data_IF_756209656675
#
_entry.id   IF_756209656675
#
_cell.length_a   1.000
_cell.length_b   1.000
_cell.length_c   1.000
_cell.angle_alpha   90.00
_cell.angle_beta   90.00
_cell.angle_gamma   90.00
#
_symmetry.space_group_name_H-M   'P 1'
#
loop_
_entity.id
_entity.type
_entity.pdbx_description
1 polymer ?
#
# COMPACT_ATOMS: atom_id res chain seq x y z
N UNK A 1 -30.38 12.70 30.93
CA UNK A 1 -29.06 12.68 30.48
C UNK A 1 -28.91 11.16 29.53
N UNK A 2 -29.04 10.04 30.20
CA UNK A 2 -28.87 8.51 29.61
C UNK A 2 -29.42 8.90 28.04
N UNK A 3 -30.63 9.51 27.79
CA UNK A 3 -31.34 9.53 26.17
C UNK A 3 -30.48 10.67 25.20
N UNK A 4 -30.17 11.20 25.85
CA UNK A 4 -28.83 12.34 24.79
C UNK A 4 -27.87 11.83 24.24
N UNK A 5 -27.19 10.37 24.86
CA UNK A 5 -25.75 9.92 24.88
C UNK A 5 -25.80 8.77 24.09
N UNK A 6 -27.15 8.34 23.64
CA UNK A 6 -27.46 6.93 22.66
C UNK A 6 -27.28 7.49 21.16
N UNK A 7 -27.51 8.69 20.60
CA UNK A 7 -27.44 9.02 19.62
C UNK A 7 -25.75 9.30 18.83
N UNK A 8 -25.52 10.18 19.78
CA UNK A 8 -23.92 10.60 19.98
C UNK A 8 -23.12 9.29 19.58
N UNK A 9 -23.30 8.60 20.57
CA UNK A 9 -22.62 6.92 20.83
C UNK A 9 -22.70 6.40 19.40
N UNK A 10 -23.65 6.09 18.84
CA UNK A 10 -24.19 5.57 17.79
C UNK A 10 -23.47 6.29 16.52
N UNK A 11 -23.71 7.68 16.50
CA UNK A 11 -22.71 8.69 15.23
C UNK A 11 -21.22 8.26 15.31
N UNK A 12 -20.88 8.48 16.31
CA UNK A 12 -19.40 8.44 16.33
C UNK A 12 -18.66 6.59 16.06
N UNK A 13 -19.65 5.54 16.26
CA UNK A 13 -19.37 4.28 16.10
C UNK A 13 -19.40 4.16 14.15
N UNK A 14 -20.13 5.25 14.15
CA UNK A 14 -20.38 4.89 12.08
C UNK A 14 -18.89 5.44 11.94
N UNK A 15 -18.50 6.72 12.24
CA UNK A 15 -16.61 7.04 11.95
C UNK A 15 -15.71 5.71 11.32
N UNK A 16 -15.63 4.95 12.55
CA UNK A 16 -14.69 3.50 13.12
C UNK A 16 -14.99 2.66 11.51
N UNK A 17 -14.35 3.37 9.83
CA UNK A 17 -14.18 2.64 9.33
C UNK A 17 -12.54 2.40 9.58
N UNK A 18 -13.03 0.86 9.80
CA UNK A 18 -11.64 -0.18 9.78
C UNK A 18 -10.76 0.32 8.36
N UNK A 19 -9.39 0.48 8.51
CA UNK A 19 -8.81 0.70 7.65
C UNK A 19 -8.27 -0.89 7.61
N UNK A 20 -8.65 -1.85 6.93
CA UNK A 20 -8.06 -3.46 6.51
C UNK A 20 -6.93 -3.17 5.63
N UNK A 21 -5.62 -3.57 5.90
CA UNK A 21 -4.40 -3.77 4.89
C UNK A 21 -4.79 -4.56 4.09
N UNK A 22 -4.83 -4.41 3.02
CA UNK A 22 -4.32 -5.10 1.61
C UNK A 22 -3.40 -6.26 1.23
N UNK A 23 -3.24 -7.12 1.05
CA UNK A 23 -2.21 -7.85 0.93
C UNK A 23 -2.21 -8.31 -0.45
N UNK A 24 -0.75 -8.04 -1.60
CA UNK A 24 -0.95 -7.77 -2.71
C UNK A 24 0.21 -9.02 -3.05
N UNK A 25 0.17 -9.97 -3.51
CA UNK A 25 1.02 -11.45 -4.07
C UNK A 25 1.56 -10.93 -5.46
N UNK A 26 3.02 -9.79 -5.24
CA UNK A 26 3.86 -9.47 -6.25
C UNK A 26 4.05 -10.93 -7.18
N UNK A 27 3.46 -10.40 -8.59
CA UNK A 27 3.64 -10.91 -9.65
C UNK A 27 2.35 -12.03 -9.53
N UNK A 28 1.80 -12.49 -8.82
CA UNK A 28 0.87 -13.77 -8.75
C UNK A 28 1.39 -14.72 -8.66
N UNK A 29 0.73 -15.44 -9.26
CA UNK A 29 0.93 -17.01 -9.36
C UNK A 29 2.23 -17.03 -10.07
N UNK A 30 2.98 -16.64 -10.44
CA UNK A 30 4.23 -16.51 -10.63
C UNK A 30 5.43 -15.86 -10.14
N UNK A 31 4.69 -15.25 -9.22
CA UNK A 31 5.57 -14.81 -7.75
C UNK A 31 7.37 -13.84 -8.79
N UNK A 32 7.93 -13.47 -7.47
CA UNK A 32 8.75 -12.64 -7.51
C UNK A 32 10.11 -13.90 -8.37
N UNK A 33 10.40 -13.30 -9.42
CA UNK A 33 10.94 -14.61 -10.38
C UNK A 33 11.98 -13.64 -11.78
N UNK A 34 13.32 -13.66 -12.08
CA UNK A 34 14.14 -13.15 -12.60
C UNK A 34 13.75 -14.28 -14.16
N UNK A 35 14.54 -13.63 -14.96
CA UNK A 35 14.42 -14.58 -16.09
C UNK A 35 15.40 -15.81 -16.61
N UNK A 36 14.74 -16.61 -17.38
CA UNK A 36 14.15 -16.28 -17.95
C UNK A 36 12.61 -16.60 -18.12
N UNK A 37 12.10 -16.76 -16.70
CA UNK A 37 10.96 -16.68 -16.47
C UNK A 37 9.59 -15.66 -16.59
N UNK A 38 10.38 -14.48 -17.02
CA UNK A 38 9.57 -13.08 -17.05
C UNK A 38 10.26 -12.70 -18.46
N UNK A 39 9.43 -11.70 -19.07
CA UNK A 39 10.18 -10.60 -19.72
C UNK A 39 10.11 -9.41 -19.42
N UNK A 40 10.72 -8.26 -19.83
CA UNK A 40 10.90 -6.95 -19.24
C UNK A 40 9.58 -6.16 -19.57
N UNK A 41 8.75 -5.74 -18.40
CA UNK A 41 7.40 -5.24 -18.12
C UNK A 41 6.94 -6.37 -17.35
N UNK A 42 6.99 -7.24 -17.41
CA UNK A 42 5.83 -8.13 -16.35
C UNK A 42 5.47 -7.90 -15.21
N UNK A 43 6.17 -6.91 -14.29
CA UNK A 43 5.81 -6.30 -12.86
C UNK A 43 4.94 -4.88 -13.09
N UNK A 44 5.45 -4.70 -13.90
CA UNK A 44 4.62 -3.48 -14.64
C UNK A 44 3.13 -3.58 -15.04
N UNK A 45 3.03 -4.57 -15.86
CA UNK A 45 1.53 -5.28 -16.30
C UNK A 45 0.81 -5.90 -14.97
N UNK A 46 1.98 -6.81 -14.30
CA UNK A 46 1.43 -7.15 -12.70
C UNK A 46 0.55 -6.02 -11.98
N UNK A 47 1.63 -4.52 -11.93
CA UNK A 47 1.25 -3.56 -11.01
C UNK A 47 0.00 -2.75 -11.41
N UNK A 48 -0.45 -2.41 -12.98
CA UNK A 48 -1.53 -1.84 -13.68
C UNK A 48 -2.74 -2.46 -13.12
N UNK A 49 -3.27 -1.13 -12.78
CA UNK A 49 -4.76 -0.47 -12.18
C UNK A 49 -5.07 -1.52 -10.51
N UNK A 50 -3.73 -1.81 -10.00
CA UNK A 50 -3.69 -1.88 -8.48
C UNK A 50 -3.62 -0.08 -8.12
N UNK A 51 -4.43 -0.25 -6.84
CA UNK A 51 -4.57 0.71 -5.93
C UNK A 51 -3.61 0.25 -4.52
N UNK A 52 -2.56 0.72 -4.25
CA UNK A 52 -1.69 0.56 -3.08
C UNK A 52 -1.49 1.63 -2.24
N UNK A 53 -1.68 1.98 -0.57
CA UNK A 53 -2.33 2.13 0.12
C UNK A 53 -1.60 2.41 1.21
N UNK A 54 -1.22 3.18 1.94
CA UNK A 54 -0.32 3.18 3.42
C UNK A 54 -0.74 2.19 4.31
N UNK A 55 -0.02 1.07 4.74
CA UNK A 55 -0.28 0.03 5.25
C UNK A 55 -0.34 -1.01 4.89
N UNK A 56 -0.52 -1.14 3.55
CA UNK A 56 -0.95 -2.43 2.60
C UNK A 56 0.82 -3.21 2.58
N UNK A 57 0.64 -4.26 2.47
CA UNK A 57 1.52 -5.27 2.36
C UNK A 57 1.98 -6.46 1.15
N UNK A 58 2.79 -5.86 0.56
CA UNK A 58 3.43 -6.31 -0.80
C UNK A 58 4.16 -7.94 -0.21
N UNK A 59 3.85 -8.56 -0.93
CA UNK A 59 4.14 -10.19 -0.49
C UNK A 59 4.71 -10.85 -2.05
N UNK A 60 6.20 -10.83 -1.24
CA UNK A 60 7.55 -11.12 -2.86
C UNK A 60 7.93 -12.83 -2.24
N UNK A 61 6.62 -13.67 -3.59
CA UNK A 61 7.07 -15.26 -2.82
C UNK A 61 7.84 -15.42 -3.94
N UNK A 62 9.55 -16.56 -3.27
CA UNK A 62 10.22 -16.66 -4.40
C UNK A 62 10.70 -18.29 -3.79
N UNK A 63 11.52 -18.70 -4.94
CA UNK A 63 12.52 -20.04 -4.35
C UNK A 63 13.63 -19.42 -4.88
N UNK A 64 14.33 -20.30 -4.19
CA UNK A 64 16.15 -20.19 -4.46
C UNK A 64 16.45 -18.72 -4.17
N UNK A 65 17.66 -18.63 -4.66
CA UNK A 65 18.48 -16.82 -4.75
C UNK A 65 17.89 -16.15 -4.86
N UNK A 66 16.52 -15.35 -4.61
CA UNK A 66 16.40 -14.18 -5.26
C UNK A 66 16.03 -13.62 -4.16
N UNK A 67 16.27 -12.08 -4.45
CA UNK A 67 16.22 -10.91 -3.17
C UNK A 67 15.09 -9.80 -3.61
N UNK A 68 15.17 -8.92 -2.34
CA UNK A 68 14.36 -7.71 -2.44
C UNK A 68 14.98 -6.58 -1.73
N UNK A 69 15.09 -5.68 -2.73
CA UNK A 69 15.59 -4.24 -2.56
C UNK A 69 14.48 -3.53 -2.75
N UNK A 70 14.21 -2.07 -1.61
CA UNK A 70 14.40 -1.00 -1.68
C UNK A 70 15.38 0.03 -2.24
N UNK A 71 14.62 0.61 -3.43
CA UNK A 71 15.62 1.26 -3.83
C UNK A 71 15.23 2.90 -4.10
N UNK A 72 15.85 3.69 -4.73
CA UNK A 72 15.79 4.90 -5.50
C UNK A 72 15.72 4.71 -7.19
N UNK A 73 14.72 5.94 -7.37
CA UNK A 73 14.44 6.06 -8.66
C UNK A 73 15.65 5.78 -9.86
N UNK A 74 16.85 6.21 -9.29
CA UNK A 74 18.04 6.45 -9.87
C UNK A 74 18.50 4.98 -10.22
N UNK A 75 18.58 4.30 -8.60
CA UNK A 75 19.10 2.73 -8.57
C UNK A 75 17.71 2.05 -9.61
N UNK A 76 16.53 1.92 -9.59
CA UNK A 76 15.82 1.58 -10.37
C UNK A 76 16.00 1.15 -11.36
N UNK A 77 16.00 2.58 -12.18
CA UNK A 77 16.67 3.04 -13.64
C UNK A 77 17.78 2.42 -14.02
N UNK A 78 18.81 2.35 -13.38
CA UNK A 78 19.95 2.34 -14.16
C UNK A 78 20.58 0.84 -13.39
N UNK A 79 19.81 -0.39 -12.50
CA UNK A 79 19.70 -1.60 -12.02
C UNK A 79 21.28 -1.63 -11.40
N UNK A 80 21.93 -0.45 -10.52
CA UNK A 80 22.92 -0.35 -10.28
C UNK A 80 23.37 0.03 -8.54
N UNK A 81 24.05 -0.52 -7.66
CA UNK A 81 23.73 -0.43 -6.69
C UNK A 81 22.64 -0.05 -5.67
N UNK A 82 22.97 -1.27 -4.74
CA UNK A 82 21.45 -1.38 -4.06
C UNK A 82 21.88 -1.06 -2.30
N UNK A 83 21.20 0.39 -2.42
CA UNK A 83 21.24 1.12 -0.92
C UNK A 83 20.62 0.48 0.38
N UNK A 84 19.65 -0.39 0.06
CA UNK A 84 19.11 -1.07 0.97
C UNK A 84 17.97 -2.59 0.62
N UNK A 85 19.02 -3.25 1.25
CA UNK A 85 18.46 -4.96 0.75
C UNK A 85 17.64 -4.85 1.81
N UNK A 86 16.15 -5.74 1.41
CA UNK A 86 15.53 -5.88 2.52
C UNK A 86 15.09 -7.60 2.41
N UNK A 87 15.89 -7.89 1.71
CA UNK A 87 15.80 -9.66 2.16
C UNK A 87 17.10 -10.12 0.73
N UNK A 88 17.60 -11.04 1.53
CA UNK A 88 19.04 -11.86 0.52
C UNK A 88 18.67 -12.73 0.09
N UNK A 89 17.72 -13.46 0.33
CA UNK A 89 17.01 -14.60 -0.04
C UNK A 89 17.68 -15.73 0.54
N UNK A 90 16.95 -17.01 0.25
CA UNK A 90 17.48 -18.46 0.92
C UNK A 90 17.00 -19.16 0.24
N UNK A 91 16.45 -20.66 1.36
CA UNK A 91 15.92 -21.94 0.90
C UNK A 91 14.57 -21.76 1.46
N UNK A 92 13.12 -20.80 0.66
CA UNK A 92 11.57 -20.88 0.69
C UNK A 92 11.37 -19.70 2.01
N UNK A 93 10.51 -19.00 1.82
CA UNK A 93 9.68 -18.46 2.54
C UNK A 93 9.19 -16.92 2.12
N UNK A 94 9.54 -16.62 0.89
CA UNK A 94 9.51 -15.21 0.64
C UNK A 94 9.26 -13.72 1.72
N UNK A 95 9.28 -12.61 1.11
CA UNK A 95 9.45 -11.14 1.61
C UNK A 95 8.26 -10.56 1.89
N UNK A 96 7.83 -10.24 3.38
CA UNK A 96 6.52 -9.50 3.33
C UNK A 96 7.07 -7.59 3.52
N UNK A 97 6.85 -6.84 2.66
CA UNK A 97 7.18 -5.38 2.67
C UNK A 97 5.66 -4.89 3.35
N UNK A 98 5.77 -4.24 4.46
CA UNK A 98 4.39 -3.13 4.72
C UNK A 98 4.89 -2.42 4.39
N UNK A 99 3.70 -1.54 3.48
CA UNK A 99 4.35 0.01 3.27
C UNK A 99 4.02 0.86 4.67
N UNK A 100 4.15 1.96 4.99
CA UNK A 100 4.53 2.86 5.86
C UNK A 100 2.81 3.69 5.81
N UNK A 101 2.73 3.27 7.50
CA UNK A 101 0.77 3.90 7.41
C UNK A 101 0.76 5.43 6.85
N UNK A 102 1.91 5.99 6.80
CA UNK A 102 1.58 7.52 5.86
C UNK A 102 2.22 7.42 4.75
N UNK A 103 2.73 6.24 4.03
CA UNK A 103 3.15 6.21 2.46
C UNK A 103 2.61 7.11 1.77
N UNK A 104 3.13 7.77 0.43
CA UNK A 104 2.76 8.11 -0.50
C UNK A 104 3.65 7.96 -2.07
N UNK A 105 3.00 8.63 -3.01
CA UNK A 105 4.20 8.74 -3.66
C UNK A 105 4.88 7.33 -4.60
N UNK A 106 5.57 7.19 -5.04
CA UNK A 106 6.66 6.19 -5.95
C UNK A 106 7.88 5.48 -4.75
N UNK A 107 7.14 3.92 -4.74
CA UNK A 107 8.11 3.19 -4.54
C UNK A 107 8.65 2.11 -5.31
N UNK A 108 10.19 1.86 -5.39
CA UNK A 108 10.29 0.79 -6.23
C UNK A 108 11.47 0.14 -5.72
N UNK A 109 11.27 -1.28 -6.21
CA UNK A 109 11.40 -2.69 -5.77
C UNK A 109 12.40 -3.12 -6.62
N UNK A 110 13.79 -3.73 -6.59
CA UNK A 110 14.16 -4.69 -7.45
C UNK A 110 15.43 -5.07 -7.06
N UNK A 111 15.52 -6.94 -7.73
CA UNK A 111 16.86 -7.41 -7.29
C UNK A 111 17.97 -7.06 -7.21
N UNK A 112 19.40 -7.31 -6.41
CA UNK A 112 20.21 -6.67 -6.48
C UNK A 112 21.53 -7.10 -7.04
N UNK A 113 20.81 -8.23 -7.94
CA UNK A 113 21.53 -8.67 -9.11
C UNK A 113 21.12 -7.75 -10.51
N UNK A 114 22.28 -7.39 -10.90
CA UNK A 114 21.58 -6.21 -12.06
C UNK A 114 21.56 -7.04 -13.53
N UNK A 115 21.77 -8.49 -13.90
CA UNK A 115 21.19 -8.95 -15.29
C UNK A 115 19.71 -9.24 -14.61
N UNK A 116 19.41 -9.62 -13.41
CA UNK A 116 17.87 -9.79 -12.81
C UNK A 116 17.42 -8.46 -13.31
N UNK A 117 17.71 -7.36 -12.81
CA UNK A 117 17.08 -6.32 -12.61
C UNK A 117 16.91 -5.71 -14.17
N UNK A 118 17.87 -5.35 -14.94
CA UNK A 118 18.00 -5.22 -16.06
C UNK A 118 16.92 -6.12 -16.80
N UNK A 119 16.96 -7.34 -16.99
CA UNK A 119 15.95 -8.34 -17.34
C UNK A 119 14.63 -8.10 -17.46
N UNK A 120 14.42 -7.13 -16.36
CA UNK A 120 12.97 -6.98 -15.78
C UNK A 120 12.58 -7.62 -14.54
N UNK A 121 13.17 -7.74 -13.28
CA UNK A 121 13.10 -7.92 -11.75
C UNK A 121 13.03 -6.65 -11.22
N UNK A 122 11.86 -5.85 -11.80
CA UNK A 122 11.79 -4.60 -10.72
C UNK A 122 10.56 -3.83 -10.83
N UNK A 123 10.12 -3.72 -9.49
CA UNK A 123 8.46 -3.04 -9.34
C UNK A 123 8.61 -1.72 -8.93
N UNK A 124 7.74 -0.73 -9.92
CA UNK A 124 7.58 0.48 -9.16
C UNK A 124 5.78 0.60 -8.80
N UNK A 125 5.96 0.58 -8.10
CA UNK A 125 4.16 1.64 -7.69
C UNK A 125 4.17 2.80 -7.15
N UNK A 126 2.94 3.23 -7.76
CA UNK A 126 2.14 4.53 -6.75
C UNK A 126 1.35 4.62 -5.76
N UNK A 127 1.81 5.06 -4.57
CA UNK A 127 1.50 4.84 -3.53
C UNK A 127 0.09 6.51 -2.94
N UNK A 128 -1.28 5.72 -3.45
CA UNK A 128 -2.06 6.55 -2.85
C UNK A 128 -1.96 7.47 -1.07
N UNK A 129 -1.63 8.96 -1.63
CA UNK A 129 -2.01 9.39 -0.56
C UNK A 129 -3.05 8.89 0.35
N UNK A 130 -2.73 9.12 2.51
CA UNK A 130 -4.02 8.76 3.12
C UNK A 130 -4.40 9.89 3.32
N UNK A 131 -5.30 10.61 2.47
CA UNK A 131 -5.91 11.67 2.86
C UNK A 131 -6.96 11.69 4.10
N UNK A 132 -6.64 11.85 5.10
CA UNK A 132 -7.56 11.56 6.22
C UNK A 132 -8.68 12.29 5.88
N UNK A 133 -10.20 11.34 6.19
CA UNK A 133 -11.46 11.48 5.20
C UNK A 133 -11.65 12.80 6.36
N UNK A 134 -11.49 13.38 7.36
CA UNK A 134 -11.71 14.84 7.43
C UNK A 134 -11.29 15.86 6.97
N UNK A 135 -10.89 15.54 5.78
CA UNK A 135 -10.85 16.48 4.80
C UNK A 135 -11.57 16.53 3.82
N UNK A 136 -12.34 15.58 3.74
CA UNK A 136 -13.16 15.29 2.33
C UNK A 136 -14.48 15.73 2.83
N UNK A 137 -14.93 15.76 4.15
CA UNK A 137 -15.98 16.40 5.00
C UNK A 137 -16.25 17.84 4.76
N UNK A 138 -16.70 18.36 3.77
CA UNK A 138 -17.26 19.29 2.83
C UNK A 138 -17.81 20.57 4.35
N UNK A 139 -17.52 21.25 4.19
CA UNK A 139 -18.70 22.52 5.36
C UNK A 139 -19.80 22.00 5.83
N UNK A 140 -20.68 21.83 4.42
CA UNK A 140 -21.87 21.17 3.73
C UNK A 140 -22.06 20.04 4.87
N UNK A 141 -21.41 19.37 5.21
CA UNK A 141 -21.69 17.99 5.50
C UNK A 141 -21.37 18.03 7.50
N UNK A 142 -20.55 19.26 7.05
CA UNK A 142 -20.04 19.17 8.74
C UNK A 142 -21.91 20.33 9.06
N UNK A 143 -22.08 21.08 8.49
CA UNK A 143 -23.27 22.03 9.10
C UNK A 143 -24.34 20.72 9.12
N UNK A 144 -24.74 20.08 8.33
CA UNK A 144 -26.03 19.17 8.48
C UNK A 144 -25.70 18.21 9.61
N UNK A 145 -24.94 17.75 10.32
CA UNK A 145 -24.28 16.52 11.02
C UNK A 145 -24.19 17.54 12.55
N UNK A 146 -24.09 18.78 12.33
CA UNK A 146 -24.13 20.18 13.67
C UNK A 146 -25.55 20.42 13.69
N UNK A 147 -26.45 20.46 12.19
CA UNK A 147 -27.90 21.15 12.52
C UNK A 147 -28.94 19.88 12.71
N UNK A 148 -28.31 18.64 12.83
CA UNK A 148 -29.40 17.26 12.77
C UNK A 148 -28.75 17.38 14.45
N UNK A 149 -27.42 17.46 15.02
CA UNK A 149 -27.21 17.55 16.36
C UNK A 149 -27.90 18.53 17.45
N UNK A 150 -28.19 19.61 16.78
CA UNK A 150 -28.83 20.80 17.62
C UNK A 150 -30.42 20.28 17.77
N UNK A 151 -31.19 20.36 16.33
CA UNK A 151 -32.64 19.75 16.19
C UNK A 151 -32.51 18.64 17.50
N UNK A 152 -31.67 17.48 17.65
CA UNK A 152 -32.33 16.96 18.37
C UNK A 152 -31.83 17.28 19.76
N UNK A 153 -31.24 18.23 20.32
CA UNK A 153 -30.96 18.80 21.26
C UNK A 153 -32.07 19.84 22.10
N UNK A 154 -32.88 20.35 21.00
CA UNK A 154 -33.70 21.30 21.67
C UNK A 154 -35.34 21.05 20.74
N UNK A 155 -35.62 19.80 20.62
CA UNK A 155 -37.01 19.34 20.98
C UNK A 155 -37.36 18.65 21.65
N UNK A 156 -36.97 19.34 22.81
CA UNK A 156 -37.16 19.20 24.52
C UNK A 156 -37.91 20.25 24.99
#
# INVERSE_FOLDING_TARGET
MVRSIVPLVIAMACLARGVTAVYYTVGGDVGWTSPPNITPGFYDDWAAGKKFMGGDVLEFYYKGTQNVALVSKEEYDRCEKVSKVLDEGGDGGGYGYRLPANANGMYYFSSTIKSHCEGGQKLAIDVASSVPFMSSLSSDSLSVLVSAVLSALFIR
#
